data_IF_069435114936
#
_entry.id   IF_069435114936
#
_cell.length_a   1.000
_cell.length_b   1.000
_cell.length_c   1.000
_cell.angle_alpha   90.00
_cell.angle_beta   90.00
_cell.angle_gamma   90.00
#
_symmetry.space_group_name_H-M   'P 1'
#
loop_
_entity.id
_entity.type
_entity.pdbx_description
1 polymer ?
#
# COMPACT_ATOMS: atom_id res chain seq x y z
N UNK A 1 15.38 17.65 -2.41
CA UNK A 1 14.50 16.59 -2.52
C UNK A 1 13.05 17.38 -1.96
N UNK A 2 12.01 17.08 -3.00
CA UNK A 2 10.59 17.30 -2.12
C UNK A 2 9.98 16.12 -1.73
N UNK A 3 9.20 16.31 0.03
CA UNK A 3 8.83 15.98 1.02
C UNK A 3 8.13 14.36 0.49
N UNK A 4 8.06 13.34 0.98
CA UNK A 4 7.21 12.45 0.34
C UNK A 4 5.96 12.15 1.21
N UNK A 5 4.43 12.47 0.39
CA UNK A 5 3.29 12.27 0.69
C UNK A 5 3.06 10.86 1.07
N UNK A 6 2.31 10.17 1.76
CA UNK A 6 2.16 8.83 2.35
C UNK A 6 0.65 9.03 3.53
N UNK A 7 -0.53 8.41 3.32
CA UNK A 7 -1.56 8.54 4.13
C UNK A 7 -1.05 7.72 5.44
N UNK A 8 -1.39 7.91 6.64
CA UNK A 8 -1.04 7.65 7.86
C UNK A 8 -1.84 6.39 8.37
N UNK A 9 -1.13 5.60 9.32
CA UNK A 9 -1.81 4.19 9.54
C UNK A 9 -2.59 4.18 10.39
N UNK A 10 -3.28 3.49 10.72
CA UNK A 10 -3.80 3.53 12.27
C UNK A 10 -2.46 3.96 13.28
N UNK A 11 -1.56 3.87 13.40
CA UNK A 11 -0.53 5.21 14.06
C UNK A 11 -0.54 6.47 13.98
N UNK A 12 -0.50 7.60 14.31
CA UNK A 12 -0.48 9.07 14.72
C UNK A 12 0.57 9.79 13.89
N UNK A 13 1.96 8.70 13.93
CA UNK A 13 3.15 9.27 13.51
C UNK A 13 3.95 8.23 12.46
N UNK A 14 3.26 7.34 12.12
CA UNK A 14 3.58 6.54 11.51
C UNK A 14 2.88 6.38 9.85
N UNK A 15 3.50 6.09 8.80
CA UNK A 15 2.53 5.91 7.46
C UNK A 15 2.39 4.47 6.91
N UNK A 16 1.79 4.06 6.49
CA UNK A 16 1.10 3.18 5.84
C UNK A 16 1.83 3.20 4.30
N UNK A 17 2.39 2.39 3.46
CA UNK A 17 3.77 2.01 2.69
C UNK A 17 2.59 1.75 1.23
N UNK A 18 1.64 0.82 1.62
CA UNK A 18 0.60 0.67 0.44
C UNK A 18 0.13 1.74 -0.56
N UNK A 19 0.37 3.09 0.38
CA UNK A 19 0.08 4.29 -0.85
C UNK A 19 1.46 5.33 -0.36
N UNK A 20 1.93 5.57 -1.61
CA UNK A 20 2.96 6.62 -1.31
C UNK A 20 3.08 7.25 -2.86
N UNK A 21 3.32 8.59 -2.79
CA UNK A 21 3.56 9.47 -3.68
C UNK A 21 5.23 9.94 -3.46
N UNK A 22 6.34 9.30 -4.29
CA UNK A 22 7.48 9.61 -4.14
C UNK A 22 8.08 10.03 -5.66
N UNK A 23 9.29 10.80 -5.51
CA UNK A 23 9.93 11.26 -6.42
C UNK A 23 10.47 10.74 -7.53
N UNK A 24 10.61 9.76 -8.16
CA UNK A 24 11.65 9.19 -9.42
C UNK A 24 13.31 9.20 -9.39
N UNK A 25 13.92 8.55 -8.50
CA UNK A 25 15.55 8.92 -8.20
C UNK A 25 16.33 8.41 -8.00
N UNK A 26 17.18 7.89 -8.90
CA UNK A 26 18.47 6.85 -8.86
C UNK A 26 19.13 6.53 -7.59
N UNK A 27 19.34 8.17 -7.09
CA UNK A 27 20.18 8.19 -5.67
C UNK A 27 19.50 8.03 -4.71
N UNK A 28 18.36 7.62 -5.04
CA UNK A 28 17.12 7.52 -3.59
C UNK A 28 17.07 5.68 -3.64
N UNK A 29 17.28 5.46 -4.58
CA UNK A 29 16.71 3.80 -4.72
C UNK A 29 18.62 3.36 -4.52
N UNK A 30 19.64 3.94 -4.93
CA UNK A 30 20.94 3.45 -4.33
C UNK A 30 21.01 3.66 -2.96
N UNK A 31 20.52 4.77 -2.43
CA UNK A 31 20.53 5.12 -0.95
C UNK A 31 19.93 4.23 -0.22
N UNK A 32 18.57 3.95 -0.58
CA UNK A 32 17.72 2.67 -0.05
C UNK A 32 18.44 1.52 -0.08
N UNK A 33 18.92 1.10 -1.25
CA UNK A 33 19.30 -0.14 -1.24
C UNK A 33 21.03 -0.53 -0.14
N UNK A 34 21.73 0.18 0.18
CA UNK A 34 22.86 0.82 0.61
C UNK A 34 22.51 0.61 2.30
N UNK A 35 21.52 0.86 2.50
CA UNK A 35 20.59 1.15 3.50
C UNK A 35 19.79 -0.30 4.39
N UNK A 36 19.78 -0.68 3.35
CA UNK A 36 18.50 -2.14 3.50
C UNK A 36 19.42 -3.39 4.57
N UNK A 37 20.55 -3.60 4.48
CA UNK A 37 21.65 -4.34 5.41
C UNK A 37 21.97 -3.63 6.54
N UNK A 38 21.52 -2.23 7.25
CA UNK A 38 21.86 -1.34 8.31
C UNK A 38 20.88 -0.58 8.88
N UNK A 39 19.74 -0.23 8.27
CA UNK A 39 18.62 0.29 8.92
C UNK A 39 17.24 -0.47 9.14
N UNK A 40 17.34 -0.82 10.28
CA UNK A 40 16.78 -2.44 10.62
C UNK A 40 15.47 -1.67 10.76
N UNK A 41 14.41 -2.65 10.06
CA UNK A 41 13.03 -2.25 9.43
C UNK A 41 12.00 -2.84 11.40
N UNK A 42 11.35 -2.08 11.68
CA UNK A 42 11.10 -2.40 12.76
C UNK A 42 9.47 -3.12 12.85
N UNK A 43 9.47 -3.66 11.88
CA UNK A 43 8.10 -4.64 11.60
C UNK A 43 8.75 -6.11 10.63
N UNK A 44 10.16 -5.72 9.63
CA UNK A 44 10.50 -6.57 8.87
C UNK A 44 10.33 -6.64 7.49
N UNK A 45 9.29 -5.85 7.42
CA UNK A 45 8.80 -5.58 6.66
C UNK A 45 9.26 -4.00 5.42
N UNK A 46 8.68 -3.53 4.21
CA UNK A 46 8.41 -2.54 3.35
C UNK A 46 8.13 -1.08 4.71
N UNK A 47 7.30 -1.45 4.91
CA UNK A 47 6.06 -0.28 5.63
C UNK A 47 7.31 0.10 6.65
N UNK A 48 8.26 -0.53 7.74
CA UNK A 48 9.02 -0.43 8.73
C UNK A 48 10.50 0.21 8.02
N UNK A 49 11.15 -0.37 7.17
CA UNK A 49 12.44 0.09 6.57
C UNK A 49 11.79 1.53 6.15
N UNK A 50 10.77 2.22 5.21
CA UNK A 50 10.49 3.06 4.51
C UNK A 50 10.38 4.38 5.87
N UNK A 51 9.36 4.24 6.93
CA UNK A 51 9.13 4.79 7.62
C UNK A 51 10.47 5.20 9.00
N UNK A 52 11.56 3.93 8.52
CA UNK A 52 13.20 4.79 9.32
C UNK A 52 13.77 5.52 8.54
N UNK A 53 13.44 5.51 7.10
CA UNK A 53 14.19 5.94 6.07
C UNK A 53 13.74 7.19 5.67
N UNK A 54 12.17 7.69 5.88
CA UNK A 54 11.43 9.14 5.42
C UNK A 54 11.09 9.20 6.94
N UNK A 55 12.14 9.64 7.49
CA UNK A 55 11.80 10.25 8.76
C UNK A 55 10.88 11.56 8.83
N UNK A 56 10.83 12.51 7.82
CA UNK A 56 9.93 13.56 7.41
C UNK A 56 9.09 13.21 6.27
N UNK A 57 7.52 13.43 6.37
CA UNK A 57 6.82 13.10 5.26
C UNK A 57 5.58 14.20 5.05
N UNK A 58 4.93 14.18 4.31
CA UNK A 58 3.32 14.74 4.51
C UNK A 58 2.18 13.50 4.61
N UNK A 59 1.25 14.03 5.41
CA UNK A 59 -0.08 13.31 5.71
C UNK A 59 -1.00 13.43 4.40
N UNK A 60 -1.16 12.44 3.61
CA UNK A 60 -2.87 12.13 3.20
C UNK A 60 -3.94 11.59 4.06
N UNK A 61 -5.30 12.40 3.92
CA UNK A 61 -6.26 12.18 4.10
C UNK A 61 -6.55 10.21 4.18
N UNK A 62 -6.70 9.19 5.74
CA UNK A 62 -7.03 8.33 5.50
C UNK A 62 -7.61 7.85 4.36
N UNK A 63 -8.49 8.26 3.44
CA UNK A 63 -9.46 7.83 2.34
C UNK A 63 -8.90 7.54 1.08
N UNK A 64 -7.45 7.94 1.14
CA UNK A 64 -6.66 7.89 -0.05
C UNK A 64 -5.73 6.24 0.51
N UNK A 65 -6.20 5.76 1.34
CA UNK A 65 -5.51 4.37 1.35
C UNK A 65 -6.55 3.77 2.84
N UNK A 66 -7.70 3.49 2.76
CA UNK A 66 -8.63 3.18 3.68
C UNK A 66 -8.12 1.79 3.67
N UNK A 67 -7.76 1.29 5.63
CA UNK A 67 -7.65 -0.10 5.49
C UNK A 67 -8.53 -0.63 5.88
N UNK A 68 -8.83 -2.25 5.02
CA UNK A 68 -9.70 -3.13 5.00
C UNK A 68 -9.98 -3.99 6.40
N UNK A 69 -10.14 -3.01 7.59
CA UNK A 69 -10.01 -3.10 9.13
C UNK A 69 -11.15 -2.74 10.10
N UNK A 70 -11.73 -3.38 10.66
CA UNK A 70 -13.29 -3.15 11.66
C UNK A 70 -12.74 -3.88 13.17
N UNK A 71 -13.70 -3.02 13.76
CA UNK A 71 -13.21 -3.35 15.40
C UNK A 71 -14.48 -3.29 15.83
N UNK A 72 -14.68 -3.95 16.51
CA UNK A 72 -16.02 -5.03 17.71
C UNK A 72 -17.32 -4.04 17.69
N UNK A 73 -17.44 -2.82 17.35
CA UNK A 73 -18.51 -2.18 17.33
C UNK A 73 -19.31 -2.25 15.74
N UNK A 74 -18.58 -2.53 14.79
CA UNK A 74 -19.38 -3.01 13.44
C UNK A 74 -19.13 -3.77 13.65
N UNK A 75 -20.73 -4.29 13.15
CA UNK A 75 -21.18 -5.84 13.14
C UNK A 75 -21.58 -6.37 11.50
N UNK A 76 -21.33 -4.76 10.73
CA UNK A 76 -21.41 -5.40 9.35
C UNK A 76 -20.17 -5.11 8.51
N UNK A 77 -19.24 -4.51 8.79
CA UNK A 77 -18.04 -4.55 8.63
C UNK A 77 -18.39 -3.27 7.23
N UNK A 78 -18.78 -2.24 7.16
CA UNK A 78 -19.44 -1.43 6.29
C UNK A 78 -18.40 -0.17 6.05
N UNK A 79 -18.03 -0.58 4.57
CA UNK A 79 -16.87 0.73 3.61
C UNK A 79 -17.53 2.18 3.89
N UNK A 80 -17.21 3.29 4.78
CA UNK A 80 -17.32 4.73 4.78
C UNK A 80 -17.58 5.21 3.14
N UNK A 81 -18.56 5.43 2.61
CA UNK A 81 -19.50 6.27 2.12
C UNK A 81 -18.24 7.30 0.73
N UNK A 82 -17.12 7.85 1.89
CA UNK A 82 -16.21 8.87 0.67
C UNK A 82 -14.56 8.51 0.94
N UNK A 83 -14.62 7.07 0.84
CA UNK A 83 -13.08 6.48 0.52
C UNK A 83 -13.06 6.70 -0.92
N UNK A 84 -11.76 6.80 -1.07
CA UNK A 84 -10.99 6.98 -2.86
C UNK A 84 -10.03 5.62 -2.99
N UNK A 85 -9.69 4.74 -2.19
CA UNK A 85 -9.16 3.75 -1.95
C UNK A 85 -9.18 2.85 -0.84
N UNK A 86 -9.37 1.07 -1.36
CA UNK A 86 -9.41 0.14 -0.24
C UNK A 86 -8.06 -0.47 -0.38
N UNK A 87 -7.42 -1.02 1.01
CA UNK A 87 -6.25 -1.54 1.07
C UNK A 87 -6.72 -2.93 1.78
N UNK A 88 -6.66 -3.59 0.84
CA UNK A 88 -7.06 -5.59 1.23
C UNK A 88 -6.23 -5.96 2.67
N UNK A 89 -6.51 -5.91 3.40
CA UNK A 89 -5.91 -6.48 4.73
C UNK A 89 -6.54 -7.70 4.80
N UNK A 90 -5.68 -8.46 5.43
CA UNK A 90 -6.49 -10.44 5.59
C UNK A 90 -6.36 -10.86 4.23
N UNK A 91 -6.44 -12.20 4.16
CA UNK A 91 -6.93 -12.76 3.29
C UNK A 91 -6.95 -11.98 1.46
N UNK A 92 -6.73 -12.24 0.23
CA UNK A 92 -6.65 -11.32 -0.99
C UNK A 92 -7.94 -11.87 -1.73
N UNK A 93 -8.57 -10.81 -2.20
CA UNK A 93 -10.18 -11.16 -2.88
C UNK A 93 -9.90 -12.41 -4.26
N UNK A 94 -9.11 -12.65 -4.81
CA UNK A 94 -8.62 -13.93 -5.39
C UNK A 94 -8.28 -14.83 -4.88
N UNK A 95 -7.68 -14.78 -3.64
CA UNK A 95 -7.18 -16.36 -2.63
C UNK A 95 -8.96 -17.03 -2.21
N UNK A 96 -10.29 -16.00 -1.97
CA UNK A 96 -11.65 -15.97 -1.79
C UNK A 96 -12.55 -16.97 -2.68
N UNK A 97 -13.93 -17.27 -2.55
CA UNK A 97 -14.74 -17.50 -3.08
C UNK A 97 -15.16 -16.65 -4.18
N UNK A 98 -16.58 -16.41 -4.64
CA UNK A 98 -17.73 -15.62 -5.70
C UNK A 98 -17.72 -14.38 -5.47
N UNK A 99 -18.16 -14.96 -3.93
CA UNK A 99 -20.11 -14.59 -3.67
C UNK A 99 -19.69 -14.16 -2.11
N UNK A 100 -18.43 -14.08 -0.93
CA UNK A 100 -18.47 -13.76 -0.01
C UNK A 100 -17.08 -13.54 0.09
N UNK A 101 -16.51 -13.12 1.04
CA UNK A 101 -15.26 -12.59 1.67
C UNK A 101 -14.62 -13.77 2.71
N UNK A 102 -13.86 -14.74 2.46
CA UNK A 102 -13.33 -15.59 3.01
C UNK A 102 -12.68 -15.59 4.59
N UNK A 103 -12.55 -14.19 4.58
CA UNK A 103 -11.81 -13.41 5.63
C UNK A 103 -12.45 -13.80 6.71
N UNK A 104 -14.05 -14.16 6.37
CA UNK A 104 -14.88 -14.53 7.81
C UNK A 104 -15.48 -15.73 7.82
N UNK A 105 -13.99 -16.87 7.39
CA UNK A 105 -14.01 -17.94 7.86
C UNK A 105 -13.06 -18.45 9.25
N UNK A 106 -11.96 -17.61 8.86
CA UNK A 106 -10.93 -17.52 10.20
C UNK A 106 -11.31 -16.75 11.15
N UNK A 107 -11.39 -17.15 12.20
CA UNK A 107 -11.63 -16.07 13.78
C UNK A 107 -11.03 -15.04 13.68
N UNK A 108 -9.38 -15.45 13.67
CA UNK A 108 -8.45 -13.90 13.69
C UNK A 108 -8.16 -13.22 12.40
N UNK A 109 -9.42 -13.33 11.47
CA UNK A 109 -9.35 -12.96 10.27
C UNK A 109 -10.40 -11.95 9.77
N UNK A 110 -11.42 -12.38 10.86
CA UNK A 110 -13.02 -11.45 10.89
C UNK A 110 -13.19 -10.04 10.96
N UNK A 111 -11.91 -9.37 11.94
CA UNK A 111 -11.72 -8.37 11.95
C UNK A 111 -11.39 -7.55 10.58
N UNK A 112 -10.61 -8.57 9.43
CA UNK A 112 -10.86 -7.93 7.79
C UNK A 112 -12.05 -7.89 7.08
N UNK A 113 -12.48 -8.75 7.09
CA UNK A 113 -13.97 -9.55 6.23
C UNK A 113 -14.74 -8.26 6.41
N UNK A 114 -15.51 -7.95 4.85
CA UNK A 114 -16.35 -7.19 4.42
C UNK A 114 -16.87 -7.79 2.80
N UNK A 115 -17.91 -7.89 2.79
CA UNK A 115 -18.53 -8.82 1.39
C UNK A 115 -18.54 -7.11 0.51
N UNK A 116 -19.35 -6.08 1.25
CA UNK A 116 -18.98 -4.90 0.23
C UNK A 116 -17.61 -4.89 -0.02
N UNK A 117 -16.89 -4.64 0.37
CA UNK A 117 -15.24 -4.42 -0.28
C UNK A 117 -14.97 -5.67 -1.32
N UNK A 118 -15.05 -6.97 -1.04
CA UNK A 118 -15.06 -8.02 -1.64
C UNK A 118 -15.87 -7.96 -3.09
N UNK A 119 -16.91 -7.64 -3.15
CA UNK A 119 -18.00 -7.32 -4.45
C UNK A 119 -17.51 -6.14 -5.32
N UNK A 120 -16.80 -5.47 -4.47
CA UNK A 120 -16.09 -4.34 -5.28
C UNK A 120 -14.81 -4.61 -5.89
N UNK A 121 -14.02 -5.43 -5.17
CA UNK A 121 -12.76 -5.96 -5.93
C UNK A 121 -13.48 -6.62 -7.16
N UNK A 122 -14.27 -7.74 -7.18
CA UNK A 122 -14.65 -8.55 -7.92
C UNK A 122 -15.21 -7.67 -9.61
N UNK A 123 -15.85 -6.77 -8.99
CA UNK A 123 -16.85 -6.01 -10.33
C UNK A 123 -15.13 -5.20 -10.56
N UNK A 124 -14.49 -4.61 -10.04
CA UNK A 124 -13.07 -4.16 -10.76
C UNK A 124 -12.52 -5.16 -11.68
N UNK A 125 -12.58 -6.61 -11.50
CA UNK A 125 -11.78 -7.30 -11.78
C UNK A 125 -12.41 -7.93 -13.14
N UNK A 126 -13.79 -7.65 -12.98
CA UNK A 126 -15.05 -8.06 -13.87
C UNK A 126 -14.62 -6.96 -15.15
N UNK A 127 -14.88 -6.02 -14.96
CA UNK A 127 -14.98 -4.94 -16.10
C UNK A 127 -13.36 -4.71 -16.32
N UNK A 128 -12.38 -5.50 -16.25
CA UNK A 128 -11.09 -5.53 -16.82
C UNK A 128 -11.41 -6.05 -17.97
N UNK A 129 -10.68 -5.40 -18.85
CA UNK A 129 -10.58 -6.51 -20.45
C UNK A 129 -9.50 -7.50 -20.56
N UNK A 130 -9.87 -8.42 -21.29
CA UNK A 130 -9.64 -9.67 -21.62
C UNK A 130 -8.13 -9.52 -21.82
N UNK A 131 -7.13 -8.78 -22.33
CA UNK A 131 -5.56 -8.72 -22.56
C UNK A 131 -5.12 -8.60 -21.33
N UNK A 132 -5.95 -7.46 -20.51
CA UNK A 132 -5.25 -7.72 -19.18
C UNK A 132 -5.25 -8.61 -18.19
N UNK A 133 -6.44 -9.69 -18.15
CA UNK A 133 -6.35 -11.03 -17.93
C UNK A 133 -5.52 -11.79 -18.11
N UNK A 134 -4.85 -11.32 -19.06
CA UNK A 134 -4.05 -12.09 -20.14
C UNK A 134 -2.49 -11.87 -19.93
N UNK A 135 -2.35 -10.74 -19.61
CA UNK A 135 -1.00 -10.10 -19.61
C UNK A 135 -0.22 -10.64 -18.43
N UNK A 136 0.61 -11.43 -18.15
CA UNK A 136 1.67 -11.62 -16.86
C UNK A 136 2.84 -10.63 -16.95
N UNK A 137 2.65 -9.65 -18.15
CA UNK A 137 3.93 -8.90 -17.85
C UNK A 137 3.41 -7.14 -17.27
N UNK A 138 4.62 -6.86 -16.52
CA UNK A 138 4.43 -5.32 -15.71
C UNK A 138 5.48 -4.61 -16.79
N UNK A 139 4.61 -3.68 -17.47
CA UNK A 139 5.30 -2.53 -18.45
C UNK A 139 6.58 -1.46 -17.98
N UNK A 140 7.51 -1.73 -18.03
CA UNK A 140 8.97 -1.07 -18.04
C UNK A 140 8.77 0.83 -17.73
N UNK A 141 8.69 1.16 -16.28
CA UNK A 141 9.32 2.79 -16.26
C UNK A 141 9.86 3.08 -16.75
N UNK A 142 9.45 4.46 -17.81
CA UNK A 142 9.88 5.47 -18.04
C UNK A 142 9.79 6.55 -17.22
N UNK A 143 11.23 7.56 -17.13
CA UNK A 143 11.54 9.01 -16.97
C UNK A 143 11.87 8.18 -15.37
N UNK A 144 13.32 7.88 -15.20
CA UNK A 144 14.00 7.96 -14.00
C UNK A 144 15.04 9.47 -13.27
N UNK A 145 14.81 9.99 -12.34
CA UNK A 145 16.05 10.94 -12.45
C UNK A 145 17.35 10.73 -12.40
N UNK A 146 18.26 10.53 -13.14
CA UNK A 146 19.73 10.18 -12.61
C UNK A 146 20.36 11.04 -11.47
N UNK A 147 20.99 10.26 -10.90
CA UNK A 147 22.36 10.90 -10.13
C UNK A 147 23.19 12.12 -10.99
N UNK A 148 22.92 13.34 -10.02
CA UNK A 148 24.36 13.71 -10.51
C UNK A 148 25.74 13.35 -10.09
N UNK A 149 26.63 13.69 -11.00
CA UNK A 149 28.21 13.26 -10.75
C UNK A 149 28.17 13.99 -9.44
N UNK A 150 29.00 13.12 -8.37
CA UNK A 150 29.41 13.59 -6.90
C UNK A 150 30.53 14.24 -7.68
N UNK A 151 30.28 16.09 -7.73
CA UNK A 151 31.68 16.66 -7.71
C UNK A 151 32.66 16.84 -6.83
N UNK A 152 33.96 16.38 -7.89
CA UNK A 152 35.05 16.16 -6.69
C UNK A 152 35.34 17.82 -6.27
N UNK A 153 35.51 17.59 -5.10
CA UNK A 153 36.43 18.87 -4.81
C UNK A 153 37.14 19.33 -4.81
N UNK A 154 37.71 20.54 -5.04
CA UNK A 154 38.59 21.20 -5.59
C UNK A 154 40.04 20.83 -3.96
#
# INVERSE_FOLDING_TARGET
>A
MTPQLSASSNNKVLFNSGVMLIEPSQCMFEMLMQKRNTLVSYNGGDQGFLNEAFTWWHRWPKKTNFLKIFYSNDTKHELPNSIYAIHYLGLKPWMCYRDYDCNWDLLDHQAYASDMAHRRWWQVYESMSQKIKSTHHLPQLQNIVPCLPKGHGF
#
